data_IF_758733828459
#
_entry.id   IF_758733828459
#
_cell.length_a   1.000
_cell.length_b   1.000
_cell.length_c   1.000
_cell.angle_alpha   90.00
_cell.angle_beta   90.00
_cell.angle_gamma   90.00
#
_symmetry.space_group_name_H-M   'P 1'
#
loop_
_entity.id
_entity.type
_entity.pdbx_description
1 polymer ?
#
# COMPACT_ATOMS: atom_id res chain seq x y z
N UNK A 1 11.13 1.06 14.38
CA UNK A 1 10.99 -0.41 14.92
C UNK A 1 11.45 -0.54 16.22
N UNK A 2 11.30 0.16 17.57
CA UNK A 2 11.50 0.59 18.79
C UNK A 2 10.08 0.61 18.96
N UNK A 3 9.47 1.59 18.39
CA UNK A 3 7.37 1.06 19.11
C UNK A 3 6.97 -0.26 18.56
N UNK A 4 7.28 -0.56 17.74
CA UNK A 4 7.14 -2.32 17.04
C UNK A 4 7.54 -3.20 18.60
N UNK A 5 8.66 -3.04 18.20
CA UNK A 5 9.56 -3.67 19.74
C UNK A 5 8.83 -3.89 21.11
N UNK A 6 8.67 -2.68 21.31
CA UNK A 6 7.76 -2.14 22.56
C UNK A 6 6.65 -2.92 22.82
N UNK A 7 5.68 -3.29 21.53
CA UNK A 7 4.60 -4.24 21.60
C UNK A 7 4.80 -5.34 21.47
N UNK A 8 5.77 -5.64 21.04
CA UNK A 8 5.36 -7.07 20.66
C UNK A 8 5.19 -8.25 22.15
N UNK A 9 4.66 -9.16 21.95
CA UNK A 9 4.82 -10.31 23.54
C UNK A 9 6.30 -10.18 23.42
N UNK A 10 6.78 -10.68 25.19
CA UNK A 10 7.83 -10.80 25.59
C UNK A 10 8.04 -12.51 25.06
N UNK A 11 10.10 -12.30 24.57
CA UNK A 11 10.13 -13.55 24.20
C UNK A 11 10.26 -13.42 22.71
N UNK A 12 9.37 -12.14 21.67
CA UNK A 12 9.72 -12.77 20.84
C UNK A 12 9.80 -11.11 19.99
N UNK A 13 10.47 -10.49 20.75
CA UNK A 13 11.32 -9.07 20.19
C UNK A 13 12.42 -9.14 18.97
N UNK A 14 13.04 -10.25 18.87
CA UNK A 14 13.97 -10.54 17.60
C UNK A 14 12.78 -10.48 16.33
N UNK A 15 11.92 -11.01 16.56
CA UNK A 15 11.63 -11.31 15.28
C UNK A 15 10.62 -9.69 14.24
N UNK A 16 11.12 -8.54 15.58
CA UNK A 16 11.30 -7.19 14.60
C UNK A 16 12.45 -7.27 14.36
N UNK A 17 13.45 -7.66 14.61
CA UNK A 17 14.58 -7.31 13.68
C UNK A 17 14.51 -8.15 12.34
N UNK A 18 13.85 -9.42 12.12
CA UNK A 18 13.72 -10.54 11.53
C UNK A 18 12.80 -9.70 9.68
N UNK A 19 12.24 -8.94 10.58
CA UNK A 19 10.79 -8.19 9.42
C UNK A 19 11.58 -6.71 8.95
N UNK A 20 12.55 -6.26 9.17
CA UNK A 20 12.97 -5.05 8.93
C UNK A 20 13.20 -4.47 7.60
N UNK A 21 13.50 -5.51 6.74
CA UNK A 21 13.72 -5.65 5.36
C UNK A 21 12.41 -5.75 4.40
N UNK A 22 11.54 -6.22 4.73
CA UNK A 22 10.18 -6.78 4.46
C UNK A 22 9.08 -5.63 4.65
N UNK A 23 8.24 -5.80 3.20
CA UNK A 23 7.13 -4.28 3.01
C UNK A 23 6.55 -4.37 4.40
N UNK A 24 6.70 -3.13 5.13
CA UNK A 24 5.81 -2.34 5.98
C UNK A 24 4.91 -1.32 5.74
N UNK A 25 3.67 -1.41 6.26
CA UNK A 25 2.11 -0.73 5.64
C UNK A 25 1.66 -0.57 7.33
N UNK A 26 1.56 1.20 7.29
CA UNK A 26 0.82 1.75 8.22
C UNK A 26 -0.71 2.32 7.42
N UNK A 27 -1.84 1.99 8.02
CA UNK A 27 -2.35 2.12 7.66
C UNK A 27 -3.55 3.33 8.70
N UNK A 28 -4.19 4.57 8.30
CA UNK A 28 -5.00 5.07 9.20
C UNK A 28 -6.14 5.19 8.44
N UNK A 29 -7.66 5.00 8.39
CA UNK A 29 -8.87 4.58 8.12
C UNK A 29 -9.76 5.43 8.31
N UNK A 30 -10.83 6.22 8.03
CA UNK A 30 -12.12 6.60 7.92
C UNK A 30 -13.00 6.58 7.74
N UNK A 31 -14.17 6.08 8.01
CA UNK A 31 -15.70 5.61 7.65
C UNK A 31 -15.96 6.68 7.56
N UNK A 32 -16.98 7.31 6.00
CA UNK A 32 -18.19 7.94 6.14
C UNK A 32 -19.23 7.52 5.46
N UNK A 33 -20.00 6.97 6.83
CA UNK A 33 -21.35 6.47 6.42
C UNK A 33 -22.67 7.34 5.81
N UNK A 34 -22.27 8.34 5.51
CA UNK A 34 -23.38 9.07 4.55
C UNK A 34 -22.83 9.34 3.11
N UNK A 35 -21.81 8.83 3.16
CA UNK A 35 -21.30 8.93 1.50
C UNK A 35 -20.81 7.05 1.06
N UNK A 36 -20.77 6.35 1.68
CA UNK A 36 -20.68 4.96 1.88
C UNK A 36 -18.99 5.36 1.42
N UNK A 37 -18.39 5.32 2.11
CA UNK A 37 -16.79 5.91 1.61
C UNK A 37 -15.58 5.47 2.44
N UNK A 38 -14.31 4.71 2.04
CA UNK A 38 -13.69 4.62 3.34
C UNK A 38 -12.60 5.68 2.60
N UNK A 39 -12.23 6.56 3.36
CA UNK A 39 -10.94 7.26 3.39
C UNK A 39 -9.83 6.50 3.76
N UNK A 40 -8.30 6.67 3.31
CA UNK A 40 -7.39 5.96 4.17
C UNK A 40 -6.06 7.00 3.24
N UNK A 41 -4.94 6.53 4.48
CA UNK A 41 -3.86 7.13 4.47
C UNK A 41 -2.84 6.10 4.41
N UNK A 42 -2.28 5.52 3.71
CA UNK A 42 -1.13 4.41 3.50
C UNK A 42 0.15 5.05 3.83
N UNK A 43 0.86 4.54 4.25
CA UNK A 43 2.41 4.66 4.27
C UNK A 43 3.17 3.12 4.36
N UNK A 44 3.74 3.20 2.97
CA UNK A 44 4.68 1.93 2.91
C UNK A 44 6.22 2.31 2.99
N UNK A 45 6.95 1.57 4.12
CA UNK A 45 8.23 1.76 3.91
C UNK A 45 9.01 -0.10 2.95
N UNK A 46 9.32 0.37 2.12
CA UNK A 46 9.62 -0.68 0.96
C UNK A 46 11.39 -0.64 1.23
N UNK A 47 12.20 -1.77 0.83
CA UNK A 47 13.22 -2.00 0.29
C UNK A 47 13.80 -2.96 -0.69
N UNK A 48 14.04 -2.41 -1.97
CA UNK A 48 14.15 -3.16 -3.08
C UNK A 48 15.32 -4.19 -2.85
N UNK A 49 14.60 -5.41 -2.64
CA UNK A 49 15.53 -6.59 -2.69
C UNK A 49 15.72 -7.22 -4.14
N UNK A 50 15.49 -6.63 -5.04
CA UNK A 50 15.77 -7.15 -6.65
C UNK A 50 17.51 -7.14 -6.97
N UNK A 51 17.86 -7.71 -7.74
CA UNK A 51 19.29 -7.01 -7.73
C UNK A 51 19.32 -5.97 -9.17
N UNK A 52 18.38 -5.48 -9.12
CA UNK A 52 18.36 -4.37 -10.37
C UNK A 52 17.97 -3.06 -10.13
N UNK A 53 18.31 -1.90 -10.34
CA UNK A 53 17.99 -0.80 -9.82
C UNK A 53 16.24 -0.36 -10.24
N UNK A 54 14.99 -0.19 -9.91
CA UNK A 54 13.94 0.02 -9.87
C UNK A 54 13.58 1.54 -10.25
N UNK A 55 13.32 1.74 -11.71
CA UNK A 55 12.22 3.27 -11.82
C UNK A 55 11.41 3.70 -11.32
N UNK A 56 10.04 2.11 -11.29
CA UNK A 56 8.60 2.78 -10.59
C UNK A 56 8.19 1.03 -9.95
N UNK A 57 7.49 1.85 -8.77
CA UNK A 57 7.04 0.81 -8.01
C UNK A 57 5.63 0.45 -8.46
N UNK A 58 4.91 -0.57 -8.12
CA UNK A 58 3.69 -0.98 -8.86
C UNK A 58 2.90 -1.57 -7.73
N UNK A 59 1.54 -0.95 -7.80
CA UNK A 59 0.93 -1.41 -6.43
C UNK A 59 -0.47 -1.56 -7.15
N UNK A 60 -1.01 -2.91 -6.50
CA UNK A 60 -2.61 -3.26 -7.05
C UNK A 60 -3.55 -2.76 -6.47
N UNK A 61 -4.44 -2.28 -6.95
CA UNK A 61 -5.79 -1.57 -6.51
C UNK A 61 -6.77 -3.00 -6.96
N UNK A 62 -6.42 -3.98 -6.27
CA UNK A 62 -7.83 -5.19 -6.63
C UNK A 62 -8.81 -4.40 -5.77
N UNK A 63 -10.10 -4.21 -7.03
CA UNK A 63 -11.30 -4.06 -5.92
C UNK A 63 -11.90 -5.24 -5.68
N UNK A 64 -12.67 -4.93 -4.57
CA UNK A 64 -13.45 -6.72 -4.30
C UNK A 64 -14.59 -6.56 -5.17
N UNK A 65 -14.50 -7.16 -6.29
CA UNK A 65 -15.69 -7.43 -7.38
C UNK A 65 -17.04 -7.76 -6.54
N UNK A 66 -17.87 -6.77 -7.16
CA UNK A 66 -19.22 -6.67 -6.49
C UNK A 66 -19.41 -6.48 -5.01
N UNK A 67 -18.61 -5.76 -4.59
CA UNK A 67 -18.57 -5.10 -3.11
C UNK A 67 -17.84 -3.84 -2.78
N UNK A 68 -16.79 -3.41 -3.66
CA UNK A 68 -16.36 -2.11 -3.57
C UNK A 68 -16.19 -2.00 -5.30
N UNK A 69 -16.05 0.08 -5.57
CA UNK A 69 -15.45 0.28 -6.57
C UNK A 69 -14.24 0.05 -6.75
N UNK A 70 -13.77 0.45 -7.85
CA UNK A 70 -12.33 0.89 -7.81
C UNK A 70 -11.39 1.63 -7.12
N UNK A 71 -10.62 1.27 -6.43
CA UNK A 71 -9.45 2.13 -5.11
C UNK A 71 -8.89 3.54 -6.37
N UNK A 72 -9.51 4.46 -5.93
CA UNK A 72 -8.58 5.84 -6.03
C UNK A 72 -7.96 6.40 -5.30
N UNK A 73 -6.22 6.47 -6.26
CA UNK A 73 -5.33 7.33 -5.44
C UNK A 73 -5.32 8.28 -5.32
N UNK A 74 -5.20 8.69 -4.63
CA UNK A 74 -4.93 10.69 -4.09
C UNK A 74 -3.46 11.22 -4.25
N UNK A 75 -3.16 11.45 -3.39
CA UNK A 75 -1.86 12.27 -3.10
C UNK A 75 -0.69 11.12 -3.28
N UNK A 76 0.38 10.95 -3.60
CA UNK A 76 1.88 10.25 -3.46
C UNK A 76 2.66 10.98 -3.47
N UNK A 77 3.18 10.58 -1.95
CA UNK A 77 4.77 10.94 -2.27
C UNK A 77 5.61 10.16 -1.96
N UNK A 78 7.04 9.95 -2.49
CA UNK A 78 8.62 8.98 -2.04
C UNK A 78 9.08 10.15 -1.21
N UNK A 79 9.54 9.20 -0.23
CA UNK A 79 10.18 10.09 1.18
C UNK A 79 10.01 11.85 1.32
N UNK A 80 8.82 12.07 1.17
CA UNK A 80 7.79 13.52 1.44
C UNK A 80 8.06 14.19 -0.26
N UNK A 81 8.55 13.78 -1.20
CA UNK A 81 8.71 14.12 -2.63
C UNK A 81 7.49 13.70 -2.97
N UNK A 82 6.31 14.67 -3.60
CA UNK A 82 4.81 14.59 -4.58
C UNK A 82 5.41 14.05 -5.86
N UNK A 83 5.25 12.84 -6.09
CA UNK A 83 5.49 12.16 -7.42
C UNK A 83 4.06 12.08 -8.45
N UNK A 84 4.14 11.94 -9.53
CA UNK A 84 3.15 11.50 -10.48
C UNK A 84 3.24 9.91 -10.32
N UNK A 85 1.74 9.29 -11.12
CA UNK A 85 1.03 7.79 -11.05
C UNK A 85 0.29 7.70 -12.05
N UNK A 86 0.37 6.90 -12.39
CA UNK A 86 -0.42 6.55 -13.66
C UNK A 86 -0.94 4.99 -13.80
N UNK A 87 -2.61 5.06 -13.97
CA UNK A 87 -3.22 3.49 -13.72
C UNK A 87 -2.73 3.12 -14.66
N UNK A 88 -2.86 1.43 -14.55
CA UNK A 88 -2.59 0.77 -15.17
C UNK A 88 -3.63 -0.68 -15.60
N UNK A 89 -3.58 -1.75 -16.15
CA UNK A 89 -4.59 -2.89 -16.38
C UNK A 89 -5.63 -2.78 -15.74
N UNK A 90 -6.78 -1.66 -16.68
CA UNK A 90 -8.16 -1.21 -16.58
C UNK A 90 -8.40 -0.97 -15.05
N UNK A 91 -7.51 0.07 -14.33
CA UNK A 91 -6.78 0.82 -13.45
C UNK A 91 -7.17 -0.07 -12.25
N UNK A 92 -6.90 -1.29 -12.47
CA UNK A 92 -6.27 -1.95 -11.33
C UNK A 92 -5.02 -2.21 -10.74
N UNK A 93 -3.95 -1.14 -11.01
CA UNK A 93 -2.85 -1.10 -11.19
C UNK A 93 -2.62 0.59 -11.27
N UNK A 94 -1.72 0.97 -10.16
CA UNK A 94 -1.00 2.20 -9.92
C UNK A 94 0.75 1.67 -10.24
N UNK A 95 0.76 2.40 -11.50
CA UNK A 95 2.57 2.65 -11.57
C UNK A 95 2.98 3.89 -10.80
N UNK A 96 3.81 3.89 -9.83
CA UNK A 96 4.40 5.40 -9.42
C UNK A 96 5.77 5.31 -9.95
N UNK A 97 5.76 6.71 -10.20
CA UNK A 97 7.33 7.13 -10.57
C UNK A 97 8.38 7.08 -9.47
N UNK A 98 9.09 6.67 -9.61
CA UNK A 98 10.14 7.13 -8.42
C UNK A 98 11.39 8.02 -9.28
N UNK A 99 11.43 9.19 -8.45
CA UNK A 99 12.01 10.33 -8.59
C UNK A 99 14.01 10.41 -8.78
N UNK A 100 14.05 9.32 -8.38
CA UNK A 100 15.58 8.50 -8.80
C UNK A 100 15.31 6.93 -8.68
N UNK A 101 16.12 6.09 -10.04
CA UNK A 101 16.12 4.56 -9.24
C UNK A 101 16.21 3.62 -8.33
N UNK A 102 15.57 3.27 -7.56
CA UNK A 102 15.77 3.03 -6.30
C UNK A 102 16.97 1.19 -6.58
N UNK A 103 18.13 1.67 -6.29
CA UNK A 103 19.05 1.19 -6.13
C UNK A 103 18.25 -0.60 -5.16
N UNK A 104 19.30 -1.55 -5.52
CA UNK A 104 19.23 -2.79 -4.28
C UNK A 104 19.73 -2.56 -3.43
N UNK A 105 18.95 -3.36 -2.56
CA UNK A 105 19.02 -2.92 -1.02
C UNK A 105 18.55 -1.04 -0.50
N UNK A 106 18.25 -0.41 -1.19
CA UNK A 106 17.91 0.75 -1.27
C UNK A 106 16.15 0.84 -0.28
N UNK A 107 16.13 1.83 0.44
CA UNK A 107 14.65 1.74 1.25
C UNK A 107 14.24 3.02 0.46
N UNK A 108 12.79 3.21 0.36
CA UNK A 108 12.12 4.40 0.74
C UNK A 108 10.60 4.23 1.41
N UNK A 109 9.87 5.34 1.93
CA UNK A 109 9.07 5.24 2.34
C UNK A 109 7.90 6.15 1.23
N UNK A 110 6.97 5.46 0.85
CA UNK A 110 5.49 5.93 -0.09
C UNK A 110 4.57 6.21 0.84
N UNK A 111 3.71 7.66 0.88
CA UNK A 111 3.23 8.29 1.69
C UNK A 111 1.84 8.28 0.38
N UNK A 112 0.93 7.77 0.71
CA UNK A 112 -0.45 7.71 -0.13
C UNK A 112 -1.75 7.95 0.16
N UNK A 113 -2.26 8.87 -0.19
CA UNK A 113 -3.84 8.99 0.35
C UNK A 113 -4.73 8.24 -0.84
N UNK A 114 -6.11 7.24 -0.32
CA UNK A 114 -6.73 7.24 -0.93
C UNK A 114 -8.42 7.20 -0.85
N UNK A 115 -9.12 6.33 -1.68
CA UNK A 115 -10.76 6.55 -1.73
C UNK A 115 -11.01 5.20 -2.23
N UNK A 116 -12.21 4.36 -1.39
CA UNK A 116 -12.98 3.58 -1.74
C UNK A 116 -13.91 3.56 -1.38
N UNK A 117 -15.02 3.64 -2.58
CA UNK A 117 -16.26 3.70 -2.33
C UNK A 117 -16.97 1.99 -2.04
N UNK A 118 -18.10 2.11 -1.18
CA UNK A 118 -18.28 0.54 -0.54
C UNK A 118 -19.58 0.09 -1.63
N UNK A 119 -19.81 -0.58 -1.95
CA UNK A 119 -21.18 -1.31 -1.99
C UNK A 119 -21.88 -2.30 -0.95
N UNK A 120 -22.39 -1.68 0.11
CA UNK A 120 -22.94 -2.49 0.88
C UNK A 120 -23.61 -3.94 0.46
N UNK A 121 -23.14 -5.25 0.71
CA UNK A 121 -23.81 -6.40 0.71
C UNK A 121 -25.04 -6.09 1.19
N UNK A 122 -25.84 -5.78 2.64
CA UNK A 122 -26.96 -5.21 2.67
C UNK A 122 -26.42 -3.93 3.77
N UNK A 123 -27.69 -2.89 3.59
CA UNK A 123 -27.72 -2.15 4.72
C UNK A 123 -27.43 -1.89 6.03
N UNK A 124 -26.64 -2.82 6.33
CA UNK A 124 -26.41 -2.74 8.03
C UNK A 124 -24.61 -3.33 8.10
N UNK A 125 -24.19 -3.83 7.07
CA UNK A 125 -22.73 -4.16 7.08
C UNK A 125 -21.97 -3.89 5.86
N UNK A 126 -21.00 -3.31 6.53
CA UNK A 126 -19.93 -3.33 5.25
C UNK A 126 -18.70 -4.02 4.73
N UNK A 127 -18.34 -4.70 4.16
CA UNK A 127 -17.33 -5.96 4.00
C UNK A 127 -16.73 -5.41 2.67
N UNK A 128 -15.21 -5.00 3.40
CA UNK A 128 -14.04 -4.55 2.76
C UNK A 128 -12.84 -5.55 2.70
N UNK A 129 -12.99 -6.57 1.83
CA UNK A 129 -11.49 -6.98 2.04
C UNK A 129 -10.82 -6.44 1.02
N UNK A 130 -8.94 -6.68 1.16
CA UNK A 130 -8.66 -5.78 0.05
C UNK A 130 -8.89 -4.76 0.02
N UNK A 131 -9.03 -3.52 0.85
CA UNK A 131 -9.45 -2.01 0.18
C UNK A 131 -8.24 -1.45 0.50
N UNK A 132 -7.44 -1.87 0.67
CA UNK A 132 -6.08 -0.83 0.38
C UNK A 132 -5.13 -1.39 -0.53
N UNK A 133 -4.06 -0.16 -1.62
CA UNK A 133 -3.53 -0.46 -2.25
C UNK A 133 -2.17 -1.73 -1.83
N UNK A 134 -1.80 -2.41 -2.35
CA UNK A 134 -0.66 -3.37 -2.09
C UNK A 134 0.00 -3.51 -2.78
N UNK A 135 1.73 -3.43 -2.70
CA UNK A 135 2.97 -3.82 -3.57
C UNK A 135 2.40 -4.59 -4.47
N UNK A 136 2.93 -4.88 -5.60
CA UNK A 136 3.00 -5.94 -6.29
C UNK A 136 4.26 -6.53 -6.25
N UNK A 137 4.49 -8.00 -6.26
CA UNK A 137 5.69 -8.61 -5.72
C UNK A 137 5.73 -9.29 -7.27
N UNK A 138 7.24 -8.55 -7.77
CA UNK A 138 7.36 -9.14 -9.17
C UNK A 138 8.16 -10.53 -9.28
N UNK A 139 7.79 -11.62 -9.40
CA UNK A 139 7.99 -12.84 -9.82
C UNK A 139 8.93 -13.17 -11.25
N UNK A 140 9.59 -13.47 -11.58
CA UNK A 140 10.22 -14.17 -12.93
C UNK A 140 9.16 -15.25 -13.20
N UNK A 141 8.14 -15.00 -13.84
CA UNK A 141 7.60 -16.62 -14.05
C UNK A 141 8.39 -17.31 -14.66
N UNK A 142 8.84 -19.13 -13.67
CA UNK A 142 9.09 -20.05 -14.38
C UNK A 142 8.49 -20.16 -15.81
#
# INVERSE_FOLDING_TARGET
>A
MEAYRNTMRAGHEDEAEAITDLPHYELALQADFETETLLGRERLVFVNQEDEALEDILLRLYPQAGQAESIRAGRVSIDGEVVDFAYQAGDTALLVSLPRPLASGERITLDMDFAVRLQAPSERVWSAAFFHPMLAVYEDGD
#
